data_IF_564498090777
#
_entry.id   IF_564498090777
#
_cell.length_a   1.000
_cell.length_b   1.000
_cell.length_c   1.000
_cell.angle_alpha   90.00
_cell.angle_beta   90.00
_cell.angle_gamma   90.00
#
_symmetry.space_group_name_H-M   'P 1'
#
loop_
_entity.id
_entity.type
_entity.pdbx_description
1 polymer ?
#
# COMPACT_ATOMS: atom_id res chain seq x y z
N UNK A 1 37.40 -14.32 -5.39
CA UNK A 1 37.58 -14.25 -3.90
C UNK A 1 36.95 -12.62 -3.31
N UNK A 2 35.41 -13.24 -3.92
CA UNK A 2 34.63 -12.15 -2.92
C UNK A 2 33.77 -12.37 -2.32
N UNK A 3 33.48 -12.92 -0.71
CA UNK A 3 32.32 -13.20 -0.54
C UNK A 3 32.79 -13.78 1.13
N UNK A 4 32.71 -12.57 2.16
CA UNK A 4 32.60 -12.45 3.32
C UNK A 4 32.34 -11.15 3.67
N UNK A 5 31.96 -10.34 3.60
CA UNK A 5 31.88 -9.09 4.51
C UNK A 5 30.82 -8.64 4.21
N UNK A 6 29.23 -9.18 3.81
CA UNK A 6 28.00 -8.20 4.00
C UNK A 6 27.14 -8.70 5.53
N UNK A 7 27.89 -9.87 6.48
CA UNK A 7 27.41 -10.30 7.38
C UNK A 7 27.37 -9.20 8.87
N UNK A 8 28.63 -8.10 8.65
CA UNK A 8 28.53 -7.70 9.91
C UNK A 8 28.43 -6.12 9.36
N UNK A 9 27.89 -5.94 8.57
CA UNK A 9 26.71 -4.61 8.42
C UNK A 9 25.57 -5.09 8.60
N UNK A 10 25.08 -6.03 8.79
CA UNK A 10 23.69 -6.46 8.89
C UNK A 10 23.50 -6.13 10.46
N UNK A 11 24.37 -6.80 11.73
CA UNK A 11 24.44 -6.83 13.13
C UNK A 11 24.21 -5.41 13.66
N UNK A 12 25.08 -4.59 13.32
CA UNK A 12 25.49 -3.22 13.56
C UNK A 12 23.62 -2.54 12.95
N UNK A 13 22.84 -2.69 12.18
CA UNK A 13 22.29 -2.19 12.06
C UNK A 13 20.44 -2.37 12.85
N UNK A 14 20.61 -3.87 13.39
CA UNK A 14 19.19 -3.82 14.04
C UNK A 14 19.54 -3.03 15.43
N UNK A 15 20.56 -2.61 16.14
CA UNK A 15 20.75 -1.97 17.22
C UNK A 15 20.29 -0.65 17.00
N UNK A 16 20.53 0.09 16.42
CA UNK A 16 19.96 1.89 16.20
C UNK A 16 18.66 1.51 15.50
N UNK A 17 18.08 0.67 14.95
CA UNK A 17 16.52 0.52 14.76
C UNK A 17 15.38 0.18 16.32
N UNK A 18 15.91 -0.88 17.04
CA UNK A 18 15.20 -0.97 18.64
C UNK A 18 15.89 0.03 18.97
N UNK A 19 16.63 0.98 18.95
CA UNK A 19 16.67 2.13 20.40
C UNK A 19 15.76 3.00 19.77
N UNK A 20 14.98 3.52 18.26
CA UNK A 20 14.22 5.04 18.18
C UNK A 20 12.63 4.23 18.34
N UNK A 21 12.45 2.72 17.55
CA UNK A 21 10.99 2.54 17.99
C UNK A 21 10.98 2.76 19.62
N UNK A 22 11.88 2.24 20.42
CA UNK A 22 11.50 1.80 21.89
C UNK A 22 10.97 3.06 22.70
N UNK A 23 11.32 4.37 22.23
CA UNK A 23 11.18 5.76 22.66
C UNK A 23 9.80 6.18 21.86
N UNK A 24 9.62 6.04 20.95
CA UNK A 24 7.98 6.33 20.46
C UNK A 24 6.83 5.83 20.92
N UNK A 25 7.07 4.26 21.60
CA UNK A 25 6.32 3.54 21.84
C UNK A 25 5.47 3.77 23.31
N UNK A 26 6.91 4.56 24.28
CA UNK A 26 6.68 5.22 25.83
C UNK A 26 5.93 6.45 25.61
N UNK A 27 5.38 7.45 24.30
CA UNK A 27 5.57 8.48 24.19
C UNK A 27 3.53 8.83 24.03
N UNK A 28 3.51 7.32 23.66
CA UNK A 28 1.77 7.08 23.15
C UNK A 28 0.99 6.03 24.28
N UNK A 29 1.53 5.69 25.13
CA UNK A 29 0.71 5.20 26.42
C UNK A 29 0.20 6.29 27.53
N UNK A 30 0.31 7.62 27.40
CA UNK A 30 -0.05 8.70 28.09
C UNK A 30 -1.22 9.19 27.64
N UNK A 31 -1.82 8.78 26.61
CA UNK A 31 -2.83 10.07 25.97
C UNK A 31 -4.49 9.51 25.72
N UNK A 32 -4.65 8.16 25.97
CA UNK A 32 -5.81 7.19 25.80
C UNK A 32 -6.58 6.56 27.18
N UNK A 33 -7.44 7.76 27.67
CA UNK A 33 -8.37 7.52 28.48
C UNK A 33 -9.15 8.50 28.51
N UNK A 34 -10.21 8.33 27.50
CA UNK A 34 -11.76 9.28 28.17
C UNK A 34 -12.52 8.51 27.38
N UNK A 35 -14.00 8.07 27.77
CA UNK A 35 -14.80 7.45 27.32
C UNK A 35 -16.48 7.73 27.66
N UNK A 36 -16.81 8.21 26.60
CA UNK A 36 -18.23 8.38 26.67
C UNK A 36 -19.76 7.97 25.79
N UNK A 37 -20.62 7.69 26.21
CA UNK A 37 -21.97 6.28 26.40
C UNK A 37 -22.64 6.33 24.95
N UNK A 38 -23.60 5.54 24.53
CA UNK A 38 -24.50 5.07 24.21
C UNK A 38 -25.56 6.43 23.90
N UNK A 39 -26.79 6.19 22.97
CA UNK A 39 -28.05 6.25 23.51
C UNK A 39 -28.49 5.94 22.52
N UNK A 40 -29.64 4.62 22.27
CA UNK A 40 -30.30 4.59 21.35
C UNK A 40 -32.23 4.91 21.07
N UNK A 41 -32.25 5.16 20.23
CA UNK A 41 -34.14 4.83 20.24
C UNK A 41 -34.46 4.46 18.77
N UNK A 42 -35.77 3.78 18.42
CA UNK A 42 -36.28 3.48 16.88
C UNK A 42 -37.16 3.97 16.39
N UNK A 43 -37.58 3.36 14.87
CA UNK A 43 -38.78 3.85 13.91
C UNK A 43 -38.97 2.66 13.12
N UNK A 44 -39.98 2.03 14.22
CA UNK A 44 -41.03 1.49 13.10
C UNK A 44 -41.12 0.80 11.50
N UNK A 45 -40.92 0.05 11.49
CA UNK A 45 -41.25 -1.09 10.13
C UNK A 45 -43.22 -1.16 9.77
N UNK A 46 -43.39 -0.97 8.98
CA UNK A 46 -44.97 -1.28 8.38
C UNK A 46 -44.77 -2.02 7.11
N UNK A 47 -45.36 -3.14 7.22
CA UNK A 47 -45.71 -4.38 5.92
C UNK A 47 -47.10 -4.13 5.59
N UNK A 48 -46.90 -4.07 3.77
CA UNK A 48 -48.09 -4.18 2.90
C UNK A 48 -47.50 -5.16 2.48
N UNK A 49 -48.58 -6.39 2.18
CA UNK A 49 -49.02 -7.33 1.08
C UNK A 49 -49.29 -7.10 0.15
N UNK A 50 -48.20 -7.44 -1.40
CA UNK A 50 -49.45 -7.69 -2.89
C UNK A 50 -49.55 -8.82 -2.82
N UNK A 51 -51.42 -9.42 -3.47
CA UNK A 51 -52.18 -10.29 -3.63
C UNK A 51 -51.37 -11.18 -5.05
N UNK A 52 -51.78 -12.30 -4.69
CA UNK A 52 -51.65 -13.70 -6.05
C UNK A 52 -52.85 -12.91 -7.58
N UNK A 53 -52.01 -13.05 -8.32
CA UNK A 53 -53.28 -13.88 -9.40
C UNK A 53 -52.99 -14.42 -10.22
N UNK A 54 -53.23 -15.75 -10.66
CA UNK A 54 -52.69 -16.48 -11.96
C UNK A 54 -52.85 -16.35 -13.41
N UNK A 55 -52.34 -16.39 -14.19
CA UNK A 55 -52.61 -16.39 -15.31
C UNK A 55 -51.57 -17.53 -16.46
N UNK A 56 -52.37 -18.91 -17.04
CA UNK A 56 -51.57 -19.71 -17.44
C UNK A 56 -51.30 -19.19 -19.20
N UNK A 57 -49.98 -19.41 -20.15
CA UNK A 57 -50.35 -19.69 -21.69
C UNK A 57 -48.94 -20.45 -21.84
N UNK A 58 -48.92 -21.35 -22.38
CA UNK A 58 -48.73 -22.17 -23.30
C UNK A 58 -47.24 -21.71 -24.10
N UNK A 59 -45.61 -22.80 -24.69
CA UNK A 59 -45.07 -23.11 -25.97
C UNK A 59 -44.36 -21.79 -26.80
N UNK A 60 -43.02 -22.01 -26.81
CA UNK A 60 -42.67 -22.91 -28.28
C UNK A 60 -40.99 -22.08 -27.85
N UNK A 61 -40.20 -22.96 -27.62
CA UNK A 61 -38.49 -23.24 -27.91
C UNK A 61 -37.79 -21.71 -28.44
N UNK A 62 -37.01 -21.28 -27.96
CA UNK A 62 -35.39 -21.38 -28.08
C UNK A 62 -33.92 -21.53 -27.03
N UNK A 63 -33.16 -21.81 -27.35
CA UNK A 63 -31.42 -21.04 -27.01
C UNK A 63 -31.28 -21.63 -25.14
N UNK A 64 -31.27 -23.29 -25.01
CA UNK A 64 -30.45 -23.53 -23.68
C UNK A 64 -28.95 -23.05 -23.97
N UNK A 65 -28.62 -22.33 -24.59
CA UNK A 65 -27.39 -21.90 -25.00
C UNK A 65 -26.48 -20.59 -24.82
N UNK A 66 -27.36 -19.77 -23.99
CA UNK A 66 -26.97 -18.22 -23.81
C UNK A 66 -27.25 -17.70 -22.44
N UNK A 67 -26.71 -18.41 -21.86
CA UNK A 67 -26.41 -18.25 -20.02
C UNK A 67 -25.37 -18.73 -19.28
N UNK A 68 -24.54 -19.04 -19.85
CA UNK A 68 -23.21 -19.48 -19.33
C UNK A 68 -22.28 -18.45 -19.93
N UNK A 69 -21.76 -17.57 -19.56
CA UNK A 69 -20.99 -16.86 -18.59
C UNK A 69 -21.10 -15.66 -17.77
N UNK A 70 -21.10 -16.41 -16.75
CA UNK A 70 -21.18 -16.04 -15.13
C UNK A 70 -19.89 -16.15 -15.04
N UNK A 71 -18.66 -14.98 -15.55
CA UNK A 71 -17.33 -14.85 -15.43
C UNK A 71 -17.37 -14.08 -14.48
N UNK A 72 -17.72 -14.66 -13.13
CA UNK A 72 -16.80 -14.38 -11.88
C UNK A 72 -15.48 -14.06 -12.50
N UNK A 73 -15.06 -12.52 -12.62
CA UNK A 73 -14.35 -11.70 -12.55
C UNK A 73 -13.47 -11.95 -11.46
N UNK A 74 -12.14 -13.14 -11.46
CA UNK A 74 -11.63 -13.15 -10.25
C UNK A 74 -10.71 -12.20 -10.58
N UNK A 75 -10.90 -11.38 -9.34
CA UNK A 75 -10.26 -9.93 -8.68
C UNK A 75 -8.97 -10.13 -9.73
N UNK A 76 -8.48 -9.33 -10.60
CA UNK A 76 -6.69 -9.75 -11.11
C UNK A 76 -5.85 -8.46 -10.19
N UNK A 77 -6.80 -8.14 -9.32
CA UNK A 77 -5.98 -7.22 -8.35
C UNK A 77 -6.01 -7.75 -6.72
N UNK A 78 -4.71 -8.14 -6.33
CA UNK A 78 -4.33 -8.71 -4.78
C UNK A 78 -3.75 -8.16 -4.21
N UNK A 79 -4.31 -7.67 -2.91
CA UNK A 79 -3.65 -7.23 -1.90
C UNK A 79 -3.47 -8.22 -0.90
N UNK A 80 -2.53 -8.69 0.32
CA UNK A 80 -1.77 -9.18 1.15
C UNK A 80 -1.19 -8.38 2.11
N UNK A 81 -1.30 -9.37 3.35
CA UNK A 81 -0.33 -8.65 4.35
C UNK A 81 0.21 -9.52 4.96
N UNK A 82 1.78 -9.63 5.23
CA UNK A 82 2.68 -10.85 5.60
C UNK A 82 3.54 -10.28 7.08
N UNK A 83 3.84 -11.36 7.61
CA UNK A 83 4.73 -10.67 8.76
C UNK A 83 6.02 -10.93 8.15
N UNK A 84 7.51 -10.05 8.04
CA UNK A 84 8.67 -10.21 7.51
C UNK A 84 9.28 -8.43 7.44
N UNK A 85 10.44 -8.68 6.60
CA UNK A 85 11.39 -7.62 6.11
C UNK A 85 11.16 -7.78 5.02
N UNK A 86 10.65 -6.05 4.52
CA UNK A 86 10.07 -5.94 3.32
C UNK A 86 11.22 -6.03 2.34
N UNK A 87 13.42 -6.09 2.58
CA UNK A 87 13.79 -6.63 1.49
C UNK A 87 14.27 -8.14 1.61
N UNK A 88 13.46 -8.60 2.59
CA UNK A 88 13.60 -10.03 2.02
C UNK A 88 12.85 -10.45 1.15
N UNK A 89 11.65 -9.51 0.16
CA UNK A 89 10.88 -10.06 -0.77
C UNK A 89 11.55 -10.71 -1.88
N UNK A 90 10.73 -10.79 -2.72
CA UNK A 90 11.51 -12.12 -4.00
C UNK A 90 11.78 -10.99 -5.08
N UNK A 91 13.67 -10.76 -5.69
CA UNK A 91 13.99 -9.99 -6.97
C UNK A 91 12.58 -9.90 -7.96
N UNK A 92 11.94 -10.61 -8.08
CA UNK A 92 10.35 -10.54 -8.91
C UNK A 92 9.40 -9.39 -8.34
N UNK A 93 9.59 -8.74 -7.03
CA UNK A 93 9.03 -7.67 -6.99
C UNK A 93 9.90 -6.19 -7.23
N UNK A 94 8.80 -5.64 -7.88
CA UNK A 94 9.51 -3.94 -7.44
C UNK A 94 8.45 -3.40 -5.78
N UNK A 95 9.73 -2.62 -5.31
CA UNK A 95 9.74 -2.49 -3.93
C UNK A 95 9.25 -0.91 -4.25
N UNK A 96 8.50 -0.49 -2.96
CA UNK A 96 7.77 1.01 -3.15
C UNK A 96 8.16 1.64 -1.91
N UNK A 97 8.13 2.69 -1.45
CA UNK A 97 7.91 3.67 -0.44
C UNK A 97 7.72 5.05 -0.16
N UNK A 98 7.15 5.54 0.86
CA UNK A 98 6.93 7.15 1.00
C UNK A 98 8.25 7.68 0.99
N UNK A 99 8.66 9.07 0.53
CA UNK A 99 9.41 10.21 0.68
C UNK A 99 8.91 11.45 0.48
N UNK A 100 9.78 12.32 1.34
CA UNK A 100 9.73 14.30 0.40
C UNK A 100 10.29 14.31 -0.83
N UNK A 101 9.81 15.15 -1.68
CA UNK A 101 10.64 15.81 -2.60
C UNK A 101 11.95 15.85 -2.29
N UNK A 102 12.91 16.44 -1.45
CA UNK A 102 14.19 16.41 -0.68
C UNK A 102 14.91 15.08 -0.47
N UNK A 103 14.32 13.74 -0.65
CA UNK A 103 15.13 12.58 -0.92
C UNK A 103 16.12 12.49 0.45
N UNK A 104 15.35 13.62 1.70
CA UNK A 104 16.70 13.25 2.61
C UNK A 104 16.77 11.73 3.41
N UNK A 105 15.73 11.09 3.80
CA UNK A 105 15.26 9.50 3.70
C UNK A 105 15.79 9.55 4.85
N UNK A 106 15.79 10.24 6.16
CA UNK A 106 16.51 10.21 7.31
C UNK A 106 16.16 9.72 8.38
N UNK A 107 14.77 8.94 8.48
CA UNK A 107 14.26 8.25 9.49
C UNK A 107 13.39 7.05 8.90
N UNK A 108 13.23 5.66 9.58
CA UNK A 108 12.27 4.78 9.46
C UNK A 108 12.82 3.95 8.00
N UNK A 109 12.18 3.28 7.52
CA UNK A 109 12.42 2.43 5.90
C UNK A 109 13.15 2.98 5.74
N UNK A 110 12.88 4.55 4.74
CA UNK A 110 13.82 5.26 4.33
C UNK A 110 15.18 5.30 4.14
N UNK A 111 15.48 5.17 5.27
CA UNK A 111 17.41 5.17 5.33
C UNK A 111 17.40 3.85 4.80
N UNK A 112 16.78 2.18 5.10
CA UNK A 112 17.48 1.45 4.63
C UNK A 112 17.25 1.41 2.77
N UNK A 113 16.18 2.23 2.49
CA UNK A 113 16.12 2.23 1.32
C UNK A 113 16.85 3.53 0.58
N UNK A 114 17.60 4.18 0.99
CA UNK A 114 19.01 5.04 0.77
C UNK A 114 20.38 4.65 0.81
N UNK A 115 20.05 3.47 2.19
CA UNK A 115 21.32 2.49 2.10
C UNK A 115 21.43 1.75 0.80
N UNK A 116 20.49 0.93 0.74
CA UNK A 116 20.77 -0.54 -0.03
C UNK A 116 20.80 -0.07 -1.42
N UNK A 117 20.10 1.51 -1.98
CA UNK A 117 20.03 1.47 -3.79
C UNK A 117 20.72 3.11 -3.82
N UNK A 118 20.94 3.88 -2.86
CA UNK A 118 21.57 5.01 -2.60
C UNK A 118 20.76 6.23 -4.39
N UNK A 119 21.68 6.69 -5.32
CA UNK A 119 21.42 7.37 -6.05
C UNK A 119 20.38 8.16 -5.82
N UNK A 120 20.52 9.30 -4.68
CA UNK A 120 20.01 10.14 -4.65
C UNK A 120 19.89 11.23 -5.45
N UNK A 121 21.29 11.74 -6.09
CA UNK A 121 21.45 13.00 -7.13
C UNK A 121 20.26 12.51 -7.99
N UNK A 122 20.08 11.27 -8.69
CA UNK A 122 19.47 10.84 -9.82
C UNK A 122 17.88 11.13 -9.71
N UNK A 123 17.21 10.91 -8.19
CA UNK A 123 16.52 10.84 -7.73
C UNK A 123 16.20 11.99 -7.55
N UNK A 124 16.65 13.32 -7.29
CA UNK A 124 16.91 14.72 -7.09
C UNK A 124 16.42 14.77 -8.58
N UNK A 125 17.21 14.68 -9.90
CA UNK A 125 17.43 15.62 -11.28
C UNK A 125 16.13 14.92 -11.68
N UNK A 126 15.34 13.55 -11.65
CA UNK A 126 14.07 13.39 -12.12
C UNK A 126 12.88 14.95 -11.77
N UNK A 127 13.15 15.47 -10.82
CA UNK A 127 12.41 17.02 -10.08
C UNK A 127 11.02 16.43 -9.89
N UNK A 128 11.18 15.32 -9.06
CA UNK A 128 9.45 14.59 -8.94
C UNK A 128 8.71 15.28 -7.90
N UNK A 129 7.53 16.64 -7.55
CA UNK A 129 7.34 16.96 -6.90
C UNK A 129 6.20 16.04 -6.33
N UNK A 130 5.74 16.54 -4.88
CA UNK A 130 4.56 16.08 -4.13
C UNK A 130 3.68 15.49 -4.77
N UNK A 131 3.21 14.44 -5.01
CA UNK A 131 1.88 13.80 -6.03
C UNK A 131 2.53 12.70 -6.81
N UNK A 132 3.72 13.05 -7.26
CA UNK A 132 5.12 12.09 -8.79
C UNK A 132 5.43 10.66 -7.74
N UNK A 133 5.68 10.47 -8.52
CA UNK A 133 6.60 8.89 -7.96
C UNK A 133 7.68 9.25 -8.89
N UNK A 134 9.11 8.85 -8.44
CA UNK A 134 10.29 8.72 -8.82
C UNK A 134 10.58 7.43 -8.88
N UNK A 135 11.79 7.28 -9.73
CA UNK A 135 11.66 5.94 -9.87
C UNK A 135 13.37 5.47 -10.26
N UNK A 136 13.76 4.10 -9.82
CA UNK A 136 15.28 3.92 -10.01
C UNK A 136 14.87 2.69 -10.27
N UNK A 137 16.14 1.43 -11.88
CA UNK A 137 15.95 0.32 -12.15
C UNK A 137 16.63 -0.36 -11.34
N UNK A 138 16.67 -1.31 -10.62
CA UNK A 138 17.46 -2.26 -10.13
C UNK A 138 17.26 -3.80 -10.48
N UNK A 139 18.13 -4.11 -11.42
CA UNK A 139 17.93 -5.43 -12.40
C UNK A 139 16.62 -5.35 -12.97
N UNK A 140 16.18 -6.07 -12.98
CA UNK A 140 14.79 -6.48 -13.98
C UNK A 140 13.82 -5.89 -13.07
N UNK A 141 13.41 -5.49 -11.84
CA UNK A 141 12.59 -4.38 -11.34
C UNK A 141 13.20 -3.04 -11.29
N UNK A 142 11.61 -2.46 -10.48
CA UNK A 142 11.40 -0.86 -10.29
C UNK A 142 11.87 -0.40 -8.93
N UNK A 143 12.45 0.34 -8.05
CA UNK A 143 12.13 0.58 -6.98
C UNK A 143 11.38 2.23 -6.70
N UNK A 144 10.22 2.04 -6.38
CA UNK A 144 9.21 3.54 -6.86
C UNK A 144 9.51 4.14 -5.26
N UNK A 145 9.40 5.42 -5.70
CA UNK A 145 9.73 6.41 -4.11
C UNK A 145 8.47 7.56 -4.72
N UNK A 146 7.64 7.03 -3.78
CA UNK A 146 6.36 7.95 -4.15
C UNK A 146 6.59 9.20 -3.12
N UNK A 147 6.33 10.42 -3.94
CA UNK A 147 6.92 11.59 -3.65
C UNK A 147 5.36 12.31 -2.91
N UNK A 148 4.87 12.01 -1.59
CA UNK A 148 3.78 12.13 -0.81
C UNK A 148 3.94 13.79 -0.35
N UNK A 149 4.98 13.96 0.32
CA UNK A 149 5.30 15.72 0.61
C UNK A 149 6.63 16.62 0.23
N UNK A 150 6.48 17.64 -0.22
CA UNK A 150 6.83 18.61 -0.16
C UNK A 150 8.39 18.43 0.55
N UNK A 151 8.44 17.77 1.88
CA UNK A 151 9.96 18.06 2.67
C UNK A 151 9.88 16.93 3.15
N UNK A 152 10.61 16.29 3.80
CA UNK A 152 10.98 15.11 4.78
C UNK A 152 10.67 15.19 5.83
N UNK A 153 10.58 16.20 6.79
CA UNK A 153 9.92 16.89 7.47
C UNK A 153 8.26 16.94 7.87
N UNK A 154 7.93 17.31 6.60
CA UNK A 154 5.96 17.29 6.69
C UNK A 154 4.96 16.15 6.95
N UNK A 155 3.75 16.42 7.19
CA UNK A 155 3.11 15.50 6.89
C UNK A 155 2.31 14.77 5.57
N UNK A 156 2.25 14.06 4.92
CA UNK A 156 1.62 13.41 3.75
C UNK A 156 0.19 13.49 4.10
N UNK A 157 -0.77 13.77 3.07
CA UNK A 157 -2.13 13.74 3.05
C UNK A 157 -2.51 12.60 2.20
N UNK A 158 -3.66 12.02 2.23
CA UNK A 158 -4.28 11.06 1.71
C UNK A 158 -4.48 11.49 0.24
N UNK A 159 -4.90 12.59 0.07
CA UNK A 159 -4.37 13.29 -1.30
C UNK A 159 -3.16 12.99 -2.16
N UNK A 160 -2.01 13.52 -1.51
CA UNK A 160 -1.13 13.48 -2.03
C UNK A 160 -0.01 12.06 -1.82
N UNK A 161 -0.88 11.02 -1.37
CA UNK A 161 -0.59 9.51 -1.61
C UNK A 161 -1.46 9.19 -2.40
N UNK A 162 -2.64 9.15 -2.84
CA UNK A 162 -3.63 8.95 -4.39
C UNK A 162 -2.80 9.48 -5.45
N UNK A 163 -2.60 10.67 -5.47
CA UNK A 163 -1.91 11.25 -6.45
C UNK A 163 -0.73 10.01 -6.45
N UNK A 164 0.20 10.14 -5.69
CA UNK A 164 1.90 9.47 -6.24
C UNK A 164 1.41 7.88 -6.30
N UNK A 165 -0.07 6.98 -5.49
CA UNK A 165 -0.40 5.65 -6.17
C UNK A 165 -0.84 5.95 -7.57
N UNK A 166 -1.12 6.90 -8.06
CA UNK A 166 -2.03 6.65 -9.54
C UNK A 166 -0.40 7.29 -10.67
N UNK A 167 0.27 8.14 -10.51
CA UNK A 167 1.32 7.94 -10.93
C UNK A 167 1.96 6.82 -11.19
N UNK A 168 2.43 6.06 -9.85
CA UNK A 168 3.33 4.34 -9.77
C UNK A 168 2.55 3.60 -10.90
N UNK A 169 1.33 3.63 -10.45
CA UNK A 169 0.36 2.82 -11.09
C UNK A 169 0.71 3.12 -12.97
N UNK A 170 0.68 4.25 -13.32
CA UNK A 170 0.68 4.33 -15.18
C UNK A 170 2.03 3.92 -15.30
N UNK A 171 3.15 4.31 -14.47
CA UNK A 171 4.58 3.91 -14.75
C UNK A 171 4.51 2.23 -14.32
N UNK A 172 3.97 1.93 -13.89
CA UNK A 172 3.93 -0.10 -13.86
C UNK A 172 3.24 -0.47 -15.11
N UNK A 173 2.06 0.51 -15.81
CA UNK A 173 1.45 -0.09 -16.91
C UNK A 173 1.92 -0.28 -17.81
N UNK A 174 2.75 0.77 -17.79
CA UNK A 174 3.81 1.15 -18.91
C UNK A 174 5.02 0.42 -19.52
N UNK A 175 5.23 -0.45 -18.01
CA UNK A 175 6.54 -1.10 -17.82
C UNK A 175 6.34 -2.64 -17.70
N UNK A 176 4.93 -2.82 -17.50
CA UNK A 176 4.70 -4.31 -17.26
C UNK A 176 4.57 -4.84 -15.78
N UNK A 177 5.07 -4.35 -14.82
CA UNK A 177 5.45 -4.43 -13.34
C UNK A 177 3.83 -4.75 -13.07
N UNK A 178 4.00 -5.99 -12.92
CA UNK A 178 2.39 -6.78 -12.16
C UNK A 178 2.93 -7.49 -10.65
N UNK A 179 3.98 -7.43 -9.80
CA UNK A 179 4.58 -7.69 -8.61
C UNK A 179 5.14 -6.42 -7.81
N UNK A 180 4.02 -6.10 -6.75
CA UNK A 180 4.76 -5.04 -5.80
C UNK A 180 4.78 -5.20 -4.21
N UNK A 181 6.26 -4.99 -3.50
CA UNK A 181 6.04 -5.24 -1.97
C UNK A 181 6.40 -3.87 -1.60
N UNK A 182 5.55 -3.63 -0.41
CA UNK A 182 5.35 -2.34 -0.26
C UNK A 182 5.33 -2.30 1.77
N UNK A 183 5.88 -1.50 2.48
CA UNK A 183 5.98 -1.44 3.63
C UNK A 183 4.11 -0.65 4.05
N UNK A 184 3.65 -0.99 5.44
CA UNK A 184 2.31 0.10 5.50
C UNK A 184 2.77 1.52 4.94
N UNK A 185 2.57 2.02 4.00
CA UNK A 185 3.11 3.06 3.18
C UNK A 185 2.38 3.79 3.69
N UNK A 186 2.83 5.57 4.23
CA UNK A 186 2.44 6.58 4.42
C UNK A 186 2.10 6.68 5.98
N UNK A 187 2.31 4.99 6.65
CA UNK A 187 2.12 5.17 7.95
C UNK A 187 3.16 5.21 9.06
N UNK A 188 3.21 5.19 10.42
CA UNK A 188 3.80 5.02 11.15
C UNK A 188 4.23 6.63 11.41
N UNK A 189 5.35 7.11 11.35
CA UNK A 189 6.28 8.26 11.14
C UNK A 189 5.30 9.27 10.45
N UNK A 190 4.93 9.12 9.09
CA UNK A 190 3.68 9.97 8.64
C UNK A 190 2.37 10.29 8.94
N UNK A 191 2.02 9.15 10.11
CA UNK A 191 0.84 9.23 10.38
C UNK A 191 -0.38 9.16 10.06
N UNK A 192 -0.71 8.96 8.85
CA UNK A 192 -1.52 7.93 8.01
C UNK A 192 -2.34 6.54 8.79
N UNK A 193 -3.45 6.55 8.47
CA UNK A 193 -4.18 5.52 9.23
C UNK A 193 -4.19 4.28 8.15
N UNK A 194 -3.63 2.71 8.42
CA UNK A 194 -3.39 1.91 7.73
C UNK A 194 -4.85 1.37 6.64
N UNK A 195 -5.86 2.08 7.78
CA UNK A 195 -7.77 1.67 6.73
C UNK A 195 -8.02 2.26 5.62
N UNK A 196 -7.08 3.22 5.90
CA UNK A 196 -7.43 4.43 5.33
C UNK A 196 -6.92 4.56 3.64
N UNK A 197 -5.24 3.88 4.14
CA UNK A 197 -4.28 3.82 3.22
C UNK A 197 -4.45 2.58 2.42
N UNK A 198 -4.94 1.63 2.62
CA UNK A 198 -5.84 0.25 1.94
C UNK A 198 -6.76 0.54 0.96
N UNK A 199 -7.73 1.02 1.57
CA UNK A 199 -8.71 1.82 1.08
C UNK A 199 -8.40 2.67 -0.39
N UNK A 200 -7.49 3.42 -0.24
CA UNK A 200 -6.73 4.08 -1.02
C UNK A 200 -6.28 3.16 -2.26
N UNK A 201 -5.28 2.25 -1.88
CA UNK A 201 -4.91 0.84 -2.61
C UNK A 201 -5.70 0.45 -3.27
N UNK A 202 -6.64 -0.33 -2.36
CA UNK A 202 -7.96 -0.94 -3.26
C UNK A 202 -8.59 -0.28 -4.69
N UNK A 203 -9.09 1.31 -4.32
CA UNK A 203 -9.43 2.52 -5.50
C UNK A 203 -8.11 2.41 -6.20
N UNK A 204 -7.33 2.63 -6.02
CA UNK A 204 -6.13 2.97 -7.21
C UNK A 204 -6.02 1.95 -7.98
N UNK A 205 -5.98 0.80 -7.44
CA UNK A 205 -5.21 -0.57 -8.14
C UNK A 205 -6.60 -1.48 -8.54
N UNK A 206 -7.88 -1.03 -8.64
CA UNK A 206 -9.03 -1.63 -9.28
C UNK A 206 -9.11 -1.84 -10.19
N UNK A 207 -9.44 -3.03 -10.92
CA UNK A 207 -9.06 -3.67 -12.02
C UNK A 207 -7.88 -3.96 -12.82
N UNK A 208 -6.86 -3.78 -11.93
CA UNK A 208 -5.32 -4.31 -12.22
C UNK A 208 -5.10 -5.63 -12.66
N UNK A 209 -4.30 -6.21 -12.83
CA UNK A 209 -3.78 -7.23 -12.80
C UNK A 209 -2.33 -7.18 -12.44
N UNK A 210 -2.59 -6.72 -10.77
CA UNK A 210 -1.03 -6.38 -10.12
C UNK A 210 -1.53 -7.60 -8.80
N UNK A 211 -0.13 -7.92 -8.45
CA UNK A 211 -0.24 -8.44 -7.16
C UNK A 211 0.31 -7.24 -6.03
N UNK A 212 -0.29 -6.88 -4.47
CA UNK A 212 0.51 -6.10 -3.81
C UNK A 212 0.69 -6.86 -2.08
N UNK A 213 1.72 -7.09 -2.19
CA UNK A 213 2.22 -7.79 -0.69
C UNK A 213 3.17 -6.28 0.02
N UNK A 214 2.42 -6.40 1.54
CA UNK A 214 2.34 -5.44 2.11
C UNK A 214 3.36 -6.44 3.49
N UNK A 215 4.39 -5.63 3.73
CA UNK A 215 5.04 -6.01 4.39
C UNK A 215 5.43 -5.64 6.21
N UNK A 216 4.48 -6.24 7.26
CA UNK A 216 4.71 -5.48 8.44
C UNK A 216 5.65 -6.00 9.26
N UNK A 217 6.56 -5.53 9.73
CA UNK A 217 7.73 -5.21 10.25
C UNK A 217 7.49 -6.00 11.57
N UNK A 218 8.07 -7.11 11.93
CA UNK A 218 8.00 -7.81 12.95
C UNK A 218 9.60 -7.03 13.71
N UNK A 219 9.73 -6.65 14.91
CA UNK A 219 11.28 -6.36 15.46
C UNK A 219 11.16 -7.96 15.83
N UNK A 220 12.34 -8.34 15.77
CA UNK A 220 13.42 -9.26 16.32
C UNK A 220 13.77 -8.98 17.66
#
# INVERSE_FOLDING_TARGET
MFGRCNFALYNKNTIVYKTFYKRQLSARALLSAASVKRQQQPHKLLILPPTTSHGQNSLHTTNAQHLRQSMSADTKYKLTEVEGDLFSAPETHSLAHCVGADFVMGAGIAVMFKQIYGQVDKLLAQGVQSGGVATLQDKERYIYYLVTKPQSWGSPTYDSLRASLVAMREHMRKNNVHKLAIPRIGCGIDGLEWDKVSAELNSVFDGEELEIVVYNYVPK
#
